data_IF_365873784748
#
_entry.id   IF_365873784748
#
_cell.length_a   1.000
_cell.length_b   1.000
_cell.length_c   1.000
_cell.angle_alpha   90.00
_cell.angle_beta   90.00
_cell.angle_gamma   90.00
#
_symmetry.space_group_name_H-M   'P 1'
#
loop_
_entity.id
_entity.type
_entity.pdbx_description
1 polymer ?
#
# COMPACT_ATOMS: atom_id res chain seq x y z
N UNK A 1 6.96 -8.63 -9.56
CA UNK A 1 5.29 -8.51 -8.85
C UNK A 1 4.63 -8.58 -10.06
N UNK A 2 3.68 -8.90 -10.23
CA UNK A 2 2.51 -8.72 -11.27
C UNK A 2 2.36 -7.14 -11.08
N UNK A 3 2.48 -6.37 -12.13
CA UNK A 3 2.47 -4.68 -12.36
C UNK A 3 0.68 -4.80 -11.85
N UNK A 4 0.00 -4.72 -11.46
CA UNK A 4 -1.89 -4.55 -11.35
C UNK A 4 -2.34 -3.52 -12.07
N UNK A 5 -1.38 -2.96 -12.98
CA UNK A 5 -1.65 -1.93 -14.01
C UNK A 5 -0.35 -1.38 -14.99
N UNK A 6 -0.80 -0.50 -15.79
CA UNK A 6 0.57 -0.73 -16.86
C UNK A 6 1.70 -0.23 -17.13
N UNK A 7 2.72 -0.90 -17.39
CA UNK A 7 4.12 -0.65 -16.63
C UNK A 7 4.89 0.53 -17.69
N UNK A 8 4.45 1.48 -17.12
CA UNK A 8 4.96 2.80 -17.18
C UNK A 8 6.37 2.94 -16.49
N UNK A 9 7.58 3.73 -17.26
CA UNK A 9 8.86 4.02 -17.06
C UNK A 9 8.95 5.11 -16.73
N UNK A 10 8.32 5.90 -15.49
CA UNK A 10 8.67 7.06 -14.84
C UNK A 10 10.13 7.60 -14.52
N UNK A 11 10.44 8.22 -14.78
CA UNK A 11 11.99 8.84 -14.68
C UNK A 11 11.77 10.09 -13.74
N UNK A 12 12.65 9.93 -12.76
CA UNK A 12 13.15 11.32 -11.80
C UNK A 12 14.26 11.19 -11.76
N UNK A 13 14.65 12.57 -12.42
CA UNK A 13 16.15 12.15 -12.08
C UNK A 13 17.37 11.49 -12.41
N UNK A 14 17.25 10.49 -13.35
CA UNK A 14 17.35 9.49 -14.15
C UNK A 14 17.11 8.26 -13.75
N UNK A 15 16.22 7.99 -12.70
CA UNK A 15 15.84 6.42 -12.23
C UNK A 15 14.38 5.81 -12.64
N UNK A 16 14.33 4.59 -13.10
CA UNK A 16 13.48 4.16 -13.01
C UNK A 16 12.44 3.66 -11.65
N UNK A 17 11.57 4.74 -12.16
CA UNK A 17 10.40 4.35 -10.47
C UNK A 17 9.16 3.77 -11.03
N UNK A 18 8.54 3.18 -10.02
CA UNK A 18 7.20 2.38 -10.17
C UNK A 18 6.41 3.34 -9.60
N UNK A 19 5.24 3.50 -10.26
CA UNK A 19 4.13 4.37 -9.32
C UNK A 19 3.34 3.98 -8.88
N UNK A 20 3.04 3.90 -7.23
CA UNK A 20 2.17 3.70 -6.17
C UNK A 20 1.22 4.28 -5.77
N UNK A 21 1.65 6.04 -6.72
CA UNK A 21 0.96 7.35 -5.76
C UNK A 21 0.69 8.32 -7.21
N UNK A 22 0.08 9.13 -7.49
CA UNK A 22 0.05 10.32 -8.34
C UNK A 22 -0.65 10.82 -8.46
N UNK A 23 -0.29 12.11 -8.01
CA UNK A 23 -1.26 13.37 -8.09
C UNK A 23 -0.72 14.18 -9.32
N UNK A 24 -1.96 14.37 -10.30
CA UNK A 24 -1.73 14.62 -11.40
C UNK A 24 -2.12 16.50 -10.94
N UNK A 25 -1.30 17.89 -11.75
CA UNK A 25 -1.63 19.09 -11.66
C UNK A 25 -2.79 19.52 -12.42
N UNK A 26 -3.74 20.43 -11.49
CA UNK A 26 -5.01 20.56 -11.92
C UNK A 26 -5.22 21.04 -13.44
N UNK A 27 -6.13 19.86 -13.79
CA UNK A 27 -6.91 20.09 -14.95
C UNK A 27 -8.38 19.73 -15.00
N UNK A 28 -9.34 20.35 -16.13
CA UNK A 28 -10.65 19.67 -16.02
C UNK A 28 -10.88 18.09 -15.63
N UNK A 29 -12.50 17.27 -15.00
CA UNK A 29 -12.48 16.15 -14.85
C UNK A 29 -12.12 15.53 -15.89
N UNK A 30 -11.07 15.16 -16.70
CA UNK A 30 -10.29 13.97 -16.76
C UNK A 30 -11.26 12.39 -16.04
N UNK A 31 -11.67 11.20 -16.55
CA UNK A 31 -11.39 10.24 -15.66
C UNK A 31 -10.16 10.11 -15.04
N UNK A 32 -10.17 9.57 -13.55
CA UNK A 32 -8.48 9.29 -12.85
C UNK A 32 -8.27 8.23 -13.65
N UNK A 33 -7.01 8.90 -14.61
CA UNK A 33 -6.11 8.14 -14.69
C UNK A 33 -5.36 7.30 -13.39
N UNK A 34 -5.65 7.19 -12.54
CA UNK A 34 -5.13 6.74 -11.58
C UNK A 34 -6.28 6.00 -11.08
N UNK A 35 -5.68 5.10 -9.98
CA UNK A 35 -6.41 4.29 -8.88
C UNK A 35 -6.45 5.48 -7.62
N UNK A 36 -6.60 6.12 -7.53
CA UNK A 36 -6.70 7.59 -6.58
C UNK A 36 -8.02 8.03 -6.56
N UNK A 37 -8.49 8.30 -4.89
CA UNK A 37 -9.42 9.44 -4.82
C UNK A 37 -9.18 10.92 -4.96
N UNK A 38 -9.85 11.69 -5.89
CA UNK A 38 -9.75 12.84 -6.02
C UNK A 38 -9.31 13.28 -4.97
N UNK A 39 -9.83 13.38 -3.14
CA UNK A 39 -9.41 13.97 -2.24
C UNK A 39 -9.01 12.69 -1.49
N UNK A 40 -7.24 13.17 -0.64
CA UNK A 40 -6.95 11.97 -0.09
C UNK A 40 -7.58 11.64 0.97
N UNK A 41 -8.07 10.37 1.47
CA UNK A 41 -8.62 9.76 2.25
C UNK A 41 -8.15 10.15 3.97
N UNK A 42 -8.64 10.26 4.34
CA UNK A 42 -8.44 10.36 5.97
C UNK A 42 -7.48 9.73 6.66
N UNK A 43 -6.97 9.42 7.36
CA UNK A 43 -5.82 8.58 7.96
C UNK A 43 -5.88 8.43 9.40
N UNK A 44 -6.81 7.37 9.37
CA UNK A 44 -7.49 6.76 11.17
C UNK A 44 -6.85 6.15 12.05
N UNK A 45 -5.44 5.52 11.21
CA UNK A 45 -4.85 4.54 12.08
C UNK A 45 -4.02 5.41 13.14
N UNK A 46 -3.77 4.64 14.05
CA UNK A 46 -2.64 5.11 14.97
C UNK A 46 -1.15 4.31 15.06
N UNK A 47 -0.01 5.14 15.11
CA UNK A 47 1.12 4.19 15.65
C UNK A 47 1.01 3.27 16.78
N UNK A 48 1.46 2.03 16.35
CA UNK A 48 1.18 1.02 17.47
C UNK A 48 0.12 -0.34 17.40
N UNK A 49 -0.96 0.41 16.65
CA UNK A 49 -2.77 -0.56 15.83
C UNK A 49 -1.91 -1.33 15.04
N UNK A 50 -2.79 -2.73 15.33
CA UNK A 50 -2.83 -3.75 14.57
C UNK A 50 -3.39 -3.82 13.58
N UNK A 51 -3.17 -4.39 12.45
CA UNK A 51 -4.18 -4.92 11.03
C UNK A 51 -3.65 -6.19 10.47
N UNK A 52 -4.68 -6.86 9.32
CA UNK A 52 -4.24 -7.74 8.59
C UNK A 52 -3.92 -7.05 7.44
N UNK A 53 -2.72 -7.68 6.81
CA UNK A 53 -2.36 -7.07 5.58
C UNK A 53 -1.76 -8.13 4.69
N UNK A 54 -1.48 -8.23 3.61
CA UNK A 54 -1.12 -9.10 2.54
C UNK A 54 0.76 -8.52 1.93
N UNK A 55 0.95 -9.46 2.45
CA UNK A 55 2.78 -9.64 2.86
C UNK A 55 3.41 -9.35 1.18
N UNK A 56 4.27 -8.11 1.03
CA UNK A 56 4.36 -7.62 -0.52
C UNK A 56 5.39 -8.74 -1.11
N UNK A 57 5.80 -9.86 -0.10
CA UNK A 57 7.11 -10.74 -0.70
C UNK A 57 6.05 -12.18 -1.19
N UNK A 58 4.83 -12.43 -0.36
CA UNK A 58 3.79 -13.17 -1.45
C UNK A 58 2.24 -12.68 -1.28
N UNK A 59 2.15 -12.45 -2.09
CA UNK A 59 0.81 -11.79 -2.21
C UNK A 59 -0.56 -12.57 -1.63
N UNK A 60 -0.41 -13.70 -1.82
CA UNK A 60 -1.21 -14.53 -1.54
C UNK A 60 -1.37 -15.13 0.13
N UNK A 61 -0.42 -14.23 0.90
CA UNK A 61 -0.40 -14.49 1.72
C UNK A 61 -0.90 -13.37 2.90
N UNK A 62 -1.95 -13.01 3.76
CA UNK A 62 -2.23 -12.39 4.71
C UNK A 62 -1.59 -12.48 5.92
N UNK A 63 -1.02 -11.58 6.56
CA UNK A 63 -0.32 -11.60 7.98
C UNK A 63 -0.68 -10.64 8.65
N UNK A 64 -0.64 -10.70 9.99
CA UNK A 64 -1.18 -9.62 11.31
C UNK A 64 0.47 -8.81 10.95
N UNK A 65 0.10 -7.19 10.70
CA UNK A 65 0.86 -6.21 10.80
C UNK A 65 0.82 -5.18 11.50
N UNK A 66 1.90 -4.27 12.44
CA UNK A 66 1.71 -3.48 12.83
C UNK A 66 1.73 -2.19 12.50
N UNK A 67 1.16 -0.95 12.57
CA UNK A 67 1.55 -0.06 11.92
C UNK A 67 2.61 0.78 13.32
N UNK A 68 3.79 1.15 12.47
CA UNK A 68 4.82 1.61 13.17
C UNK A 68 4.85 2.91 12.88
N UNK A 69 4.44 3.87 11.58
CA UNK A 69 4.33 5.20 11.86
C UNK A 69 2.99 5.20 10.61
N UNK A 70 2.24 6.71 10.66
CA UNK A 70 1.57 7.11 9.54
C UNK A 70 2.09 8.19 9.34
N UNK A 71 2.23 8.25 8.16
CA UNK A 71 2.85 9.52 7.31
C UNK A 71 1.72 9.86 6.20
N UNK A 72 0.42 11.12 6.75
CA UNK A 72 -0.23 11.88 5.65
C UNK A 72 -1.59 10.10 5.49
N UNK A 73 -1.74 9.65 3.74
CA UNK A 73 -2.65 9.08 3.89
C UNK A 73 -1.95 7.28 3.96
N UNK A 74 -0.66 7.66 4.24
CA UNK A 74 0.23 6.42 4.05
C UNK A 74 0.77 5.68 5.43
N UNK A 75 0.48 4.86 5.64
CA UNK A 75 1.01 3.68 7.07
C UNK A 75 2.45 2.86 6.70
N UNK A 76 3.01 3.23 7.70
CA UNK A 76 4.70 2.46 7.34
C UNK A 76 3.88 1.02 8.65
N UNK A 77 4.24 0.01 7.93
CA UNK A 77 3.43 -1.02 8.57
C UNK A 77 4.71 -2.16 8.55
N UNK A 78 4.97 -2.84 9.47
CA UNK A 78 5.78 -3.87 9.66
C UNK A 78 4.73 -5.30 10.21
N UNK A 79 5.13 -6.82 9.36
CA UNK A 79 4.69 -7.73 9.62
C UNK A 79 5.37 -8.37 11.33
N UNK A 80 4.13 -8.73 11.89
CA UNK A 80 4.54 -8.76 13.53
C UNK A 80 5.29 -10.59 13.25
N UNK A 81 6.63 -10.43 14.21
CA UNK A 81 7.49 -11.95 13.84
C UNK A 81 8.10 -11.82 12.73
N UNK A 82 8.12 -10.65 11.72
CA UNK A 82 9.49 -10.36 11.13
C UNK A 82 10.31 -9.42 11.50
N UNK A 83 11.39 -9.04 10.63
CA UNK A 83 12.54 -8.09 11.10
C UNK A 83 11.77 -6.75 10.85
N UNK A 84 12.72 -5.48 11.16
CA UNK A 84 12.75 -3.96 10.98
C UNK A 84 13.11 -3.86 9.78
N UNK A 85 13.61 -4.58 9.23
CA UNK A 85 14.31 -4.35 7.94
C UNK A 85 13.17 -4.46 6.70
N UNK A 86 12.40 -4.94 6.74
CA UNK A 86 11.38 -5.28 5.76
C UNK A 86 9.70 -4.34 5.88
N UNK A 87 10.07 -3.14 6.75
CA UNK A 87 8.41 -2.22 7.08
C UNK A 87 8.69 -2.54 5.66
N UNK A 88 7.16 -2.02 5.10
CA UNK A 88 6.41 -1.41 3.96
C UNK A 88 5.29 -0.57 3.99
N UNK A 89 5.24 0.33 2.91
CA UNK A 89 4.07 1.59 2.93
C UNK A 89 3.30 0.97 2.34
N UNK A 90 1.60 1.06 3.15
CA UNK A 90 0.84 1.04 2.03
C UNK A 90 -0.27 2.38 2.38
N UNK A 91 -1.02 2.69 1.40
CA UNK A 91 -2.42 3.73 1.94
C UNK A 91 -3.24 3.55 2.59
N UNK A 92 -4.31 4.20 3.33
CA UNK A 92 -5.05 3.77 4.01
C UNK A 92 -5.87 2.97 3.53
N UNK A 93 -6.15 3.22 2.48
CA UNK A 93 -7.53 2.95 1.23
C UNK A 93 -7.67 1.92 0.61
N UNK A 94 -5.96 1.02 0.93
CA UNK A 94 -5.42 0.21 -0.18
C UNK A 94 -6.15 -1.31 0.02
N UNK A 95 -6.87 -1.64 -1.01
CA UNK A 95 -7.18 -3.43 -0.87
C UNK A 95 -6.28 -4.63 -0.60
N UNK A 96 -5.54 -4.19 0.30
CA UNK A 96 -4.41 -5.13 0.71
C UNK A 96 -4.74 -5.00 2.15
N UNK A 97 -5.20 -4.00 2.77
CA UNK A 97 -5.35 -4.00 4.16
C UNK A 97 -6.71 -4.43 4.55
N UNK A 98 -6.89 -5.45 5.79
CA UNK A 98 -7.92 -5.71 6.58
C UNK A 98 -8.44 -5.45 7.72
N UNK A 99 -8.90 -5.45 8.17
CA UNK A 99 -10.05 -5.12 10.12
C UNK A 99 -9.77 -6.90 10.41
N UNK A 100 -8.90 -7.07 11.61
CA UNK A 100 -8.99 -8.20 12.05
C UNK A 100 -10.34 -8.38 12.87
N UNK A 101 -10.95 -9.34 12.89
CA UNK A 101 -10.56 -11.03 12.24
C UNK A 101 -11.19 -10.67 10.45
N UNK A 102 -10.24 -11.29 9.46
CA UNK A 102 -10.64 -10.49 8.40
C UNK A 102 -11.18 -12.09 7.91
N UNK A 103 -10.74 -13.29 8.50
CA UNK A 103 -10.84 -14.51 8.20
C UNK A 103 -10.04 -15.43 6.92
N UNK A 104 -9.33 -14.12 6.15
CA UNK A 104 -7.89 -14.64 4.90
C UNK A 104 -6.57 -14.74 6.10
N UNK A 105 -5.98 -14.69 7.32
CA UNK A 105 -4.72 -14.19 8.03
C UNK A 105 -4.20 -15.76 8.41
N UNK A 106 -4.55 -16.97 7.86
CA UNK A 106 -4.23 -18.01 8.27
C UNK A 106 -2.42 -18.49 7.73
N UNK A 107 -2.03 -17.18 6.65
CA UNK A 107 -1.00 -18.46 5.66
C UNK A 107 0.35 -17.51 6.29
N UNK A 108 0.19 -16.12 7.04
CA UNK A 108 1.46 -15.47 6.74
C UNK A 108 2.75 -15.96 7.85
N UNK A 109 2.78 -16.75 8.75
CA UNK A 109 3.56 -16.70 9.62
C UNK A 109 5.15 -17.42 9.43
N UNK A 110 6.02 -16.62 8.92
CA UNK A 110 7.34 -17.23 8.72
C UNK A 110 8.47 -17.58 9.55
N UNK A 111 8.01 -17.97 10.38
CA UNK A 111 8.51 -18.82 11.76
C UNK A 111 8.40 -20.09 11.65
N UNK A 112 6.93 -20.67 11.78
CA UNK A 112 6.91 -22.55 11.89
C UNK A 112 5.11 -22.56 12.19
N UNK A 113 4.40 -22.69 11.29
CA UNK A 113 2.66 -23.33 11.54
C UNK A 113 2.99 -23.79 13.19
N UNK A 114 3.44 -24.40 13.64
CA UNK A 114 3.21 -24.89 15.03
C UNK A 114 3.26 -23.95 15.87
N UNK A 115 4.02 -23.07 16.14
CA UNK A 115 4.27 -21.72 17.00
C UNK A 115 3.39 -20.83 16.70
N UNK A 116 2.15 -21.21 15.11
CA UNK A 116 1.46 -20.09 15.09
C UNK A 116 -0.07 -19.71 15.99
N UNK A 117 -0.30 -20.85 16.45
CA UNK A 117 -1.50 -20.75 17.52
C UNK A 117 -1.04 -19.76 19.24
N UNK A 118 0.15 -19.90 19.49
CA UNK A 118 0.37 -19.59 20.67
C UNK A 118 0.51 -17.95 20.46
N UNK A 119 1.13 -17.76 19.09
CA UNK A 119 1.43 -16.19 18.43
C UNK A 119 0.17 -15.46 18.61
N UNK A 120 -0.66 -16.18 17.55
CA UNK A 120 -1.98 -15.40 17.47
C UNK A 120 -2.49 -15.09 18.67
N UNK A 121 -2.76 -16.46 19.78
CA UNK A 121 -3.32 -15.74 21.16
C UNK A 121 -2.80 -14.83 22.05
N UNK A 122 -1.23 -14.71 21.59
CA UNK A 122 -0.72 -13.64 22.14
C UNK A 122 -0.87 -12.27 21.93
N UNK A 123 -0.87 -11.94 20.15
CA UNK A 123 -1.75 -10.82 19.23
C UNK A 123 -2.94 -10.20 19.78
N UNK A 124 -3.75 -11.25 20.04
CA UNK A 124 -5.09 -11.31 20.29
C UNK A 124 -5.30 -10.67 21.91
N UNK A 125 -4.50 -11.54 22.75
CA UNK A 125 -4.39 -10.73 24.19
C UNK A 125 -4.17 -9.57 24.60
N UNK A 126 -2.89 -8.88 23.71
CA UNK A 126 -3.02 -7.43 23.27
C UNK A 126 -3.70 -6.73 23.01
N UNK A 127 -4.83 -6.89 22.23
CA UNK A 127 -6.11 -6.25 22.03
C UNK A 127 -5.70 -4.76 21.06
N UNK A 128 -5.24 -4.24 20.71
CA UNK A 128 -4.69 -2.70 19.96
C UNK A 128 -4.73 -3.19 18.75
N UNK A 129 -6.10 -3.72 18.29
CA UNK A 129 -6.40 -4.02 16.54
C UNK A 129 -7.07 -2.62 16.13
N UNK A 130 -6.86 -2.04 15.22
CA UNK A 130 -7.46 -0.63 14.34
C UNK A 130 -8.79 -0.86 14.12
N UNK A 131 -9.54 -0.32 14.77
CA UNK A 131 -11.29 -0.35 14.10
C UNK A 131 -11.61 -0.71 12.49
N UNK A 132 -12.46 -1.17 12.54
CA UNK A 132 -13.38 -1.24 11.03
C UNK A 132 -12.86 0.17 10.68
N UNK A 133 -13.80 1.14 11.12
CA UNK A 133 -14.12 2.68 10.84
C UNK A 133 -12.78 3.70 10.19
N UNK A 134 -11.24 2.89 10.07
CA UNK A 134 -10.20 2.83 9.67
C UNK A 134 -10.01 2.62 8.09
N UNK A 135 -10.64 1.50 8.13
CA UNK A 135 -10.36 1.03 6.62
C UNK A 135 -11.36 1.68 5.67
N UNK A 136 -10.96 2.58 4.56
CA UNK A 136 -11.67 2.86 3.98
C UNK A 136 -11.91 2.34 2.31
N UNK A 137 -12.95 2.17 1.47
CA UNK A 137 -13.35 2.10 0.54
C UNK A 137 -12.07 1.77 -0.78
N UNK A 138 -11.49 1.24 -1.57
CA UNK A 138 -10.63 1.51 -2.38
C UNK A 138 -11.19 2.25 -3.33
N UNK A 139 -10.50 3.01 -4.11
CA UNK A 139 -11.37 3.78 -4.96
C UNK A 139 -11.36 3.09 -6.61
N UNK A 140 -12.15 3.43 -7.12
CA UNK A 140 -12.84 2.88 -8.22
C UNK A 140 -11.26 3.15 -9.61
N UNK A 141 -11.71 2.18 -10.06
CA UNK A 141 -10.45 1.43 -10.82
C UNK A 141 -10.92 2.13 -11.86
N UNK A 142 -9.91 2.77 -13.01
CA UNK A 142 -10.40 2.91 -14.01
C UNK A 142 -10.26 2.42 -15.19
N UNK A 143 -11.13 2.18 -15.85
CA UNK A 143 -11.33 1.11 -17.26
C UNK A 143 -10.01 0.88 -18.39
N UNK A 144 -9.70 1.82 -18.31
CA UNK A 144 -8.04 1.88 -19.22
C UNK A 144 -7.11 3.00 -18.93
N UNK A 145 -5.95 2.59 -19.09
CA UNK A 145 -5.09 3.60 -18.95
C UNK A 145 -5.61 4.92 -19.80
N UNK A 146 -5.22 5.85 -19.37
CA UNK A 146 -5.10 7.47 -19.92
C UNK A 146 -3.75 8.05 -19.79
N UNK A 147 -2.81 7.62 -19.34
CA UNK A 147 -1.84 8.83 -18.92
C UNK A 147 -1.29 8.86 -20.64
N UNK A 148 -0.62 10.29 -20.78
CA UNK A 148 -0.03 10.27 -21.70
C UNK A 148 2.13 9.99 -21.50
N UNK A 149 3.00 9.98 -22.25
CA UNK A 149 4.40 10.43 -22.32
C UNK A 149 4.51 11.81 -22.14
N UNK A 150 5.45 12.60 -21.49
CA UNK A 150 5.88 13.95 -20.95
C UNK A 150 4.56 14.14 -19.74
N UNK A 151 3.56 13.76 -19.33
CA UNK A 151 2.64 14.18 -18.12
C UNK A 151 3.35 13.79 -16.88
N UNK A 152 3.43 14.78 -16.42
CA UNK A 152 4.04 14.86 -14.65
C UNK A 152 3.13 14.55 -13.03
N UNK A 153 3.53 13.75 -12.49
CA UNK A 153 2.85 13.34 -11.50
C UNK A 153 3.98 13.14 -10.40
N UNK A 154 3.02 13.05 -8.90
CA UNK A 154 3.60 12.51 -8.21
C UNK A 154 4.36 11.09 -7.93
N UNK A 155 5.25 10.62 -7.41
CA UNK A 155 5.54 8.56 -7.36
C UNK A 155 6.44 8.52 -6.57
N UNK A 156 6.24 7.10 -6.00
CA UNK A 156 6.95 6.79 -4.45
C UNK A 156 8.10 6.40 -5.37
N UNK A 157 9.36 6.98 -4.50
CA UNK A 157 11.02 5.95 -5.31
C UNK A 157 10.51 5.02 -4.14
N UNK A 158 11.20 4.37 -5.11
CA UNK A 158 11.49 2.80 -4.83
C UNK A 158 12.82 2.45 -4.02
N UNK A 159 13.90 3.20 -4.00
CA UNK A 159 15.01 3.02 -3.38
C UNK A 159 14.95 3.90 -2.14
N UNK A 160 13.52 5.14 -1.90
CA UNK A 160 13.63 5.51 -0.47
C UNK A 160 11.85 5.44 -0.91
N UNK A 161 11.23 4.34 -0.06
CA UNK A 161 9.63 4.63 -0.13
C UNK A 161 9.15 5.22 0.83
N UNK A 162 9.55 5.90 1.69
CA UNK A 162 9.31 7.11 2.59
C UNK A 162 8.67 8.69 2.09
N UNK A 163 9.97 8.67 0.44
CA UNK A 163 9.41 9.86 -0.60
C UNK A 163 8.34 9.57 -0.90
N UNK A 164 7.86 10.56 -1.57
CA UNK A 164 7.57 11.29 -2.61
C UNK A 164 7.75 12.14 -3.66
N UNK A 165 7.98 11.66 -4.59
CA UNK A 165 8.78 12.80 -5.69
C UNK A 165 8.23 13.11 -7.03
N UNK A 166 8.14 14.36 -7.13
CA UNK A 166 8.05 14.70 -8.91
C UNK A 166 8.89 13.54 -9.90
N UNK A 167 7.62 13.22 -10.44
CA UNK A 167 8.36 12.09 -11.95
C UNK A 167 7.83 12.66 -13.35
N UNK A 168 7.70 12.01 -14.27
CA UNK A 168 7.70 12.42 -15.76
C UNK A 168 7.03 11.25 -16.33
N UNK A 169 6.38 10.86 -16.70
CA UNK A 169 5.79 9.11 -17.78
C UNK A 169 6.61 9.51 -18.63
N UNK A 170 7.54 8.58 -18.88
CA UNK A 170 8.46 8.19 -19.98
C UNK A 170 7.83 7.92 -21.62
N UNK A 171 7.18 6.46 -20.92
CA UNK A 171 6.91 5.81 -22.26
C UNK A 171 5.71 4.75 -21.77
N UNK A 172 4.77 4.47 -22.34
CA UNK A 172 3.57 3.77 -22.29
C UNK A 172 3.68 2.28 -22.74
N UNK A 173 3.85 1.19 -21.86
CA UNK A 173 3.61 0.14 -22.33
C UNK A 173 2.39 -0.16 -22.26
N UNK A 174 1.39 -0.29 -23.38
CA UNK A 174 0.11 -0.95 -22.71
C UNK A 174 0.05 -2.27 -22.66
N UNK A 175 -1.23 -2.89 -22.02
CA UNK A 175 -1.22 -3.86 -21.13
C UNK A 175 -1.72 -5.08 -22.22
#
# INVERSE_FOLDING_TARGET
CRALWPRFTATSIGRTICISWARPPARPPQPPASKQAAVPPVNEFQPGQRLEAKDPRNLDNTCIATVIECLGPRLRLRLDGSDDRNDFYRLADSEDLFHHPSGSAALGYAKSMSTWPAFLARIEAAGNFAPAACFKRPPPAPARNTFAPGQRLEAVDRKHPQLVCPATVRDIRQD
#
